data_IF_665891781476
#
_entry.id   IF_665891781476
#
_cell.length_a   1.000
_cell.length_b   1.000
_cell.length_c   1.000
_cell.angle_alpha   90.00
_cell.angle_beta   90.00
_cell.angle_gamma   90.00
#
_symmetry.space_group_name_H-M   'P 1'
#
loop_
_entity.id
_entity.type
_entity.pdbx_description
1 polymer ?
#
# COMPACT_ATOMS: atom_id res chain seq x y z
N UNK A 1 18.44 -3.16 -21.61
CA UNK A 1 17.85 -1.18 -20.47
C UNK A 1 18.21 0.00 -20.35
N UNK A 2 18.27 0.90 -20.46
CA UNK A 2 18.12 2.25 -21.02
C UNK A 2 18.91 3.28 -20.12
N UNK A 3 20.18 4.16 -20.15
CA UNK A 3 20.81 4.85 -19.11
C UNK A 3 19.95 5.48 -17.75
N UNK A 4 18.24 6.00 -18.43
CA UNK A 4 17.20 6.97 -17.67
C UNK A 4 16.68 6.00 -16.90
N UNK A 5 16.58 4.39 -17.19
CA UNK A 5 16.56 3.27 -15.67
C UNK A 5 17.18 3.29 -14.89
N UNK A 6 17.91 3.33 -15.05
CA UNK A 6 19.48 3.24 -14.37
C UNK A 6 19.44 4.33 -13.58
N UNK A 7 19.62 5.68 -14.23
CA UNK A 7 20.12 6.70 -13.22
C UNK A 7 18.27 7.30 -12.41
N UNK A 8 17.46 6.09 -12.12
CA UNK A 8 16.32 6.95 -12.10
C UNK A 8 16.79 6.76 -10.40
N UNK A 9 16.20 7.97 -9.75
CA UNK A 9 16.51 7.64 -8.33
C UNK A 9 15.11 7.47 -7.29
N UNK A 10 14.78 6.71 -6.77
CA UNK A 10 14.11 6.08 -5.39
C UNK A 10 14.62 6.76 -4.19
N UNK A 11 13.21 7.20 -3.86
CA UNK A 11 13.58 7.53 -2.50
C UNK A 11 12.82 6.90 -1.18
N UNK A 12 13.30 6.26 -0.15
CA UNK A 12 12.33 5.36 1.16
C UNK A 12 12.12 6.75 1.72
N UNK A 13 11.12 7.12 1.91
CA UNK A 13 10.22 7.26 3.22
C UNK A 13 9.69 6.42 4.28
N UNK A 14 10.43 6.38 5.72
CA UNK A 14 9.89 5.82 6.87
C UNK A 14 8.88 6.35 7.78
N UNK A 15 7.40 5.65 8.06
CA UNK A 15 6.61 6.48 8.83
C UNK A 15 6.33 5.94 9.81
N UNK A 16 6.27 6.32 11.23
CA UNK A 16 5.40 5.90 12.04
C UNK A 16 4.43 6.90 12.76
N UNK A 17 2.49 6.05 12.67
CA UNK A 17 1.65 6.76 13.22
C UNK A 17 1.82 7.20 14.66
N UNK A 18 1.45 7.90 15.11
CA UNK A 18 0.99 7.86 16.57
C UNK A 18 -0.18 7.88 16.93
N UNK A 19 -0.80 7.30 18.23
CA UNK A 19 -2.41 6.88 18.58
C UNK A 19 -3.62 7.62 18.11
N UNK A 20 -3.03 8.79 18.33
CA UNK A 20 -3.90 10.20 17.90
C UNK A 20 -4.38 10.19 16.51
N UNK A 21 -3.58 9.84 15.31
CA UNK A 21 -3.27 9.86 14.06
C UNK A 21 -3.61 8.64 13.18
N UNK A 22 -3.61 6.97 14.22
CA UNK A 22 -3.87 6.01 13.61
C UNK A 22 -5.27 6.04 12.86
N UNK A 23 -5.26 5.90 11.80
CA UNK A 23 -6.21 5.49 10.28
C UNK A 23 -7.12 4.10 10.90
N UNK A 24 -6.47 3.10 11.22
CA UNK A 24 -6.90 1.67 11.59
C UNK A 24 -7.55 1.52 12.97
N UNK A 25 -8.07 1.32 13.21
CA UNK A 25 -8.94 1.19 14.49
C UNK A 25 -9.36 -0.20 14.86
N UNK A 26 -9.83 -0.60 15.99
CA UNK A 26 -10.20 -2.26 16.56
C UNK A 26 -11.83 -1.99 16.49
N UNK A 27 -12.94 -3.09 16.51
CA UNK A 27 -13.97 -3.25 15.94
C UNK A 27 -14.18 -2.04 17.85
N UNK A 28 -13.67 -1.96 19.11
CA UNK A 28 -13.96 -1.04 20.11
C UNK A 28 -13.76 0.25 19.42
N UNK A 29 -12.99 0.41 19.17
CA UNK A 29 -12.59 1.87 18.62
C UNK A 29 -11.37 2.15 18.92
N UNK A 30 -10.46 1.18 19.12
CA UNK A 30 -9.03 1.61 19.71
C UNK A 30 -7.98 1.74 18.63
N UNK A 31 -7.59 2.92 18.87
CA UNK A 31 -6.16 3.19 17.28
C UNK A 31 -5.32 2.20 17.61
N UNK A 32 -5.08 1.95 16.33
CA UNK A 32 -3.85 1.12 15.84
C UNK A 32 -3.03 1.29 15.14
N UNK A 33 -1.82 2.37 16.07
CA UNK A 33 -0.81 2.89 15.15
C UNK A 33 -0.45 1.58 14.19
N UNK A 34 0.34 1.87 12.93
CA UNK A 34 0.73 1.68 11.65
C UNK A 34 2.00 2.32 11.44
N UNK A 35 2.92 1.51 11.17
CA UNK A 35 4.60 2.22 10.42
C UNK A 35 4.55 1.45 9.01
N UNK A 36 5.82 2.28 8.64
CA UNK A 36 5.69 1.15 7.08
C UNK A 36 6.53 2.37 6.21
N UNK A 37 6.89 2.32 5.31
CA UNK A 37 7.63 3.10 4.32
C UNK A 37 7.09 3.15 2.92
N UNK A 38 7.31 4.28 2.54
CA UNK A 38 6.30 4.90 1.11
C UNK A 38 7.80 5.21 0.34
N UNK A 39 8.03 4.20 -0.72
CA UNK A 39 8.94 4.54 -2.02
C UNK A 39 8.23 5.05 -2.98
N UNK A 40 9.48 6.28 -3.39
CA UNK A 40 8.83 7.70 -4.13
C UNK A 40 9.83 7.44 -5.48
N UNK A 41 9.14 7.68 -6.78
CA UNK A 41 10.38 8.20 -7.95
C UNK A 41 10.05 9.68 -7.74
N UNK A 42 11.78 9.76 -7.17
CA UNK A 42 12.33 11.74 -6.54
C UNK A 42 12.09 12.10 -7.94
N UNK A 43 12.21 11.98 -9.53
CA UNK A 43 12.17 12.53 -10.27
C UNK A 43 10.85 13.24 -10.92
N UNK A 44 9.73 12.21 -10.61
CA UNK A 44 8.17 12.42 -11.09
C UNK A 44 7.55 12.53 -9.47
N UNK A 45 8.33 12.44 -8.50
CA UNK A 45 7.11 12.91 -7.57
C UNK A 45 6.42 11.40 -7.23
N UNK A 46 6.28 10.28 -8.19
CA UNK A 46 5.14 9.46 -8.10
C UNK A 46 5.46 8.15 -7.03
N UNK A 47 4.73 7.79 -6.52
CA UNK A 47 4.41 6.13 -5.11
C UNK A 47 4.61 5.72 -6.33
N UNK A 48 5.57 5.01 -6.15
CA UNK A 48 6.00 3.37 -7.20
C UNK A 48 5.99 2.35 -5.63
N UNK A 49 6.35 2.52 -4.49
CA UNK A 49 5.72 0.85 -3.71
C UNK A 49 5.12 1.62 -2.30
N UNK A 50 4.11 0.79 -1.67
CA UNK A 50 4.04 1.39 -0.06
C UNK A 50 3.72 0.13 0.48
N UNK A 51 4.38 -0.39 1.72
CA UNK A 51 4.59 -1.27 2.87
C UNK A 51 3.83 -0.22 4.17
N UNK A 52 3.07 -1.38 4.57
CA UNK A 52 2.47 -0.62 6.01
C UNK A 52 2.28 -1.95 6.93
N UNK A 53 2.67 -1.49 8.00
CA UNK A 53 2.27 -2.83 9.18
C UNK A 53 1.79 -2.74 10.15
N UNK A 54 1.04 -3.72 10.72
CA UNK A 54 0.41 -3.20 12.22
C UNK A 54 0.08 -4.39 12.95
N UNK A 55 0.30 -4.18 14.22
CA UNK A 55 -0.25 -5.47 15.45
C UNK A 55 -1.49 -5.24 15.73
N UNK A 56 -2.47 -6.50 15.42
CA UNK A 56 -3.46 -6.08 16.44
C UNK A 56 -3.87 -7.71 17.50
N UNK A 57 -3.38 -7.69 18.73
CA UNK A 57 -3.57 -8.47 19.34
C UNK A 57 -2.06 -9.64 19.31
N UNK A 58 -2.60 -11.23 18.91
CA UNK A 58 -1.43 -11.45 18.47
C UNK A 58 -1.32 -12.01 16.59
N UNK A 59 -1.62 -11.05 15.83
CA UNK A 59 -1.57 -10.88 14.68
C UNK A 59 -0.75 -9.86 14.13
N UNK A 60 0.17 -10.27 13.47
CA UNK A 60 0.94 -8.93 12.70
C UNK A 60 0.84 -8.54 11.34
N UNK A 61 -0.12 -7.39 10.81
CA UNK A 61 -0.10 -7.50 9.80
C UNK A 61 1.20 -6.97 8.46
N UNK A 62 0.83 -7.46 7.48
CA UNK A 62 2.14 -6.66 6.40
C UNK A 62 1.06 -6.47 5.50
N UNK A 63 1.08 -5.15 4.67
CA UNK A 63 0.42 -4.73 3.47
C UNK A 63 1.19 -4.37 2.65
N UNK A 64 1.82 -4.24 1.64
CA UNK A 64 2.27 -4.45 0.46
C UNK A 64 2.03 -3.87 -0.87
N UNK A 65 1.56 -2.66 -1.16
CA UNK A 65 1.84 -2.47 -3.07
C UNK A 65 2.85 -1.79 -3.57
N UNK A 66 3.01 -2.34 -4.51
CA UNK A 66 3.28 -2.15 -6.16
C UNK A 66 2.61 -1.37 -6.92
N UNK A 67 3.38 0.05 -7.50
CA UNK A 67 2.53 0.54 -8.49
C UNK A 67 3.13 0.57 -9.47
N UNK A 68 2.75 0.52 -11.00
CA UNK A 68 3.31 0.17 -12.18
C UNK A 68 2.23 1.49 -13.14
N UNK A 69 3.73 1.99 -14.14
CA UNK A 69 2.50 3.03 -15.33
C UNK A 69 1.59 2.53 -15.72
N UNK A 70 0.04 2.72 -16.24
CA UNK A 70 -0.39 2.54 -17.11
C UNK A 70 -0.90 3.54 -18.10
N UNK A 71 0.56 3.28 -19.60
CA UNK A 71 0.35 4.03 -20.32
C UNK A 71 -0.76 4.81 -20.55
N UNK A 72 -2.02 4.08 -21.22
CA UNK A 72 -3.18 4.59 -21.88
C UNK A 72 -3.78 5.45 -20.91
N UNK A 73 -3.49 5.85 -19.51
CA UNK A 73 -4.37 6.21 -18.55
C UNK A 73 -3.49 7.71 -17.97
N UNK A 74 -2.05 7.68 -18.67
CA UNK A 74 -0.58 8.28 -17.96
C UNK A 74 -0.59 8.26 -16.48
N UNK A 75 -0.86 7.77 -15.75
CA UNK A 75 -1.21 7.23 -14.33
C UNK A 75 0.12 5.93 -13.95
N UNK A 76 0.36 6.53 -12.58
CA UNK A 76 0.47 4.95 -11.62
C UNK A 76 -0.65 4.20 -11.22
N UNK A 77 -0.53 3.31 -11.23
CA UNK A 77 -1.70 2.37 -10.59
C UNK A 77 -1.42 1.14 -10.01
N UNK A 78 -2.18 1.11 -8.80
CA UNK A 78 -1.47 -0.24 -7.73
C UNK A 78 -1.85 -1.74 -8.97
N UNK A 79 -0.89 -2.41 -8.89
CA UNK A 79 -0.91 -3.81 -9.68
C UNK A 79 -0.73 -4.77 -9.50
N UNK A 80 0.26 -4.89 -8.23
CA UNK A 80 0.12 -5.92 -7.03
C UNK A 80 0.21 -5.35 -5.74
N UNK A 81 -0.85 -6.13 -4.90
CA UNK A 81 -0.97 -6.57 -3.63
C UNK A 81 -1.02 -7.80 -2.80
N UNK A 82 -0.17 -7.38 -1.70
CA UNK A 82 0.66 -8.73 -0.91
C UNK A 82 -0.11 -8.03 0.31
N UNK A 83 -1.10 -9.22 0.90
CA UNK A 83 -1.23 -9.27 2.43
C UNK A 83 -0.37 -10.40 3.57
N UNK A 84 0.34 -10.49 4.18
CA UNK A 84 0.88 -10.99 5.11
C UNK A 84 0.48 -10.98 6.21
N UNK A 85 -0.20 -11.98 6.86
CA UNK A 85 -0.52 -12.16 8.37
C UNK A 85 0.03 -13.12 9.32
N UNK A 86 0.33 -12.72 10.29
CA UNK A 86 1.20 -13.74 10.59
C UNK A 86 0.21 -13.93 12.67
N UNK A 87 -0.12 -15.18 12.42
CA UNK A 87 -1.04 -15.03 14.00
C UNK A 87 0.45 -15.74 14.42
N UNK A 88 0.70 -15.65 15.60
CA UNK A 88 1.40 -16.16 17.20
C UNK A 88 0.61 -17.02 18.12
N UNK A 89 0.98 -18.22 17.87
CA UNK A 89 -0.23 -19.31 18.55
C UNK A 89 0.52 -20.59 19.09
N UNK A 90 0.99 -19.73 20.21
CA UNK A 90 1.77 -20.70 21.10
C UNK A 90 3.07 -21.03 20.50
N UNK A 91 3.75 -22.20 20.85
CA UNK A 91 5.33 -22.31 19.91
C UNK A 91 5.59 -22.18 18.54
N UNK A 92 4.47 -21.93 17.67
CA UNK A 92 4.67 -21.90 16.29
C UNK A 92 3.98 -20.71 15.91
N UNK A 93 4.21 -20.05 14.45
CA UNK A 93 3.26 -18.54 14.55
C UNK A 93 2.69 -19.42 13.04
N UNK A 94 1.03 -19.28 12.70
CA UNK A 94 1.36 -19.70 11.18
C UNK A 94 1.06 -18.23 10.43
N UNK A 95 1.35 -18.69 9.33
CA UNK A 95 1.38 -17.28 8.46
C UNK A 95 0.30 -17.50 7.16
N UNK A 96 -0.27 -16.26 7.02
CA UNK A 96 -1.06 -16.38 5.94
C UNK A 96 -0.79 -15.64 4.85
N UNK A 97 -0.98 -15.49 3.71
CA UNK A 97 -0.27 -14.58 2.72
C UNK A 97 -1.35 -14.88 1.56
N UNK A 98 -2.04 -13.00 1.41
CA UNK A 98 -2.90 -13.32 0.14
C UNK A 98 -2.15 -12.66 -0.92
N UNK A 99 -2.41 -12.46 -2.20
CA UNK A 99 -1.62 -11.81 -2.91
C UNK A 99 -2.96 -11.08 -4.26
N UNK A 100 -2.92 -10.11 -4.62
CA UNK A 100 -3.99 -9.56 -5.31
C UNK A 100 -3.47 -9.35 -7.05
N UNK A 101 -3.76 -9.40 -7.61
CA UNK A 101 -2.99 -8.50 -9.16
C UNK A 101 -4.18 -7.98 -9.74
N UNK A 102 -3.93 -6.84 -10.35
CA UNK A 102 -4.87 -6.09 -10.83
C UNK A 102 -4.48 -5.30 -12.39
N UNK A 103 -5.40 -6.08 -13.22
CA UNK A 103 -5.15 -5.41 -14.75
C UNK A 103 -6.29 -4.69 -15.24
N UNK A 104 -6.48 -4.65 -16.32
CA UNK A 104 -7.54 -3.62 -17.52
C UNK A 104 -8.15 -2.84 -16.59
N UNK A 105 -6.95 -1.95 -16.14
CA UNK A 105 -7.57 -0.59 -16.14
C UNK A 105 -8.48 0.33 -16.29
N UNK A 106 -9.31 1.03 -16.05
CA UNK A 106 -10.17 2.14 -16.96
C UNK A 106 -10.34 3.23 -15.95
N UNK A 107 -10.40 4.33 -17.32
CA UNK A 107 -10.96 5.44 -16.68
C UNK A 107 -12.45 5.22 -16.62
N UNK A 108 -13.23 6.10 -15.73
CA UNK A 108 -14.58 6.27 -16.19
C UNK A 108 -14.21 7.86 -15.32
N UNK A 109 -15.11 8.30 -16.56
CA UNK A 109 -15.73 9.83 -16.69
C UNK A 109 -17.12 10.29 -16.58
N UNK A 110 -17.29 10.21 -15.14
CA UNK A 110 -18.94 10.34 -14.49
C UNK A 110 -19.05 11.67 -14.81
N UNK A 111 -20.36 11.82 -16.09
CA UNK A 111 -21.15 13.13 -16.45
C UNK A 111 -22.25 13.09 -15.62
N UNK A 112 -22.80 13.57 -14.53
CA UNK A 112 -23.78 13.24 -13.71
C UNK A 112 -24.75 14.85 -13.83
N UNK A 113 -25.74 14.74 -13.97
CA UNK A 113 -26.91 16.03 -14.01
C UNK A 113 -27.44 15.42 -12.32
N UNK A 114 -27.54 16.15 -11.76
CA UNK A 114 -28.42 15.71 -9.69
C UNK A 114 -29.42 16.67 -10.24
N UNK A 115 -30.37 15.59 -10.70
CA UNK A 115 -32.04 16.09 -10.52
C UNK A 115 -32.49 16.46 -9.38
N UNK A 116 -32.74 17.84 -9.22
CA UNK A 116 -33.60 17.93 -7.80
C UNK A 116 -34.63 17.94 -7.97
#
# INVERSE_FOLDING_TARGET
MTRSELARTLVTLKFKEGRDAAIVHTAENKPIPSRGEITIDADTGRVVRTQIEFEVGSVKADLTTIYSPEERLSLLVPTLFTEKYVLKAGSHDETTTCMATFTNFRRFTATGRIKK
#
